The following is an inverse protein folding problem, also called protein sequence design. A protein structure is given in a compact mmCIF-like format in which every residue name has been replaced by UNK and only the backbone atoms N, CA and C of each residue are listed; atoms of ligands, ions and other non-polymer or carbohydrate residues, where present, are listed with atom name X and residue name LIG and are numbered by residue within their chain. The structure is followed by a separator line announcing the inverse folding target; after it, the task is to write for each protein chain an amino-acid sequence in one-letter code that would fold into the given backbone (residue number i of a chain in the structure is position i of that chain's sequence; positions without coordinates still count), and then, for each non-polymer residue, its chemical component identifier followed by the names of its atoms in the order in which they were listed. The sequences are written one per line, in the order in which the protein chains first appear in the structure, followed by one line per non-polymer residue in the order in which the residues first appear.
data_IF_428840126291
#
_entry.id   IF_428840126291
#
_cell.length_a   1.000
_cell.length_b   1.000
_cell.length_c   1.000
_cell.angle_alpha   90.00
_cell.angle_beta   90.00
_cell.angle_gamma   90.00
#
_symmetry.space_group_name_H-M   'P 1'
#
loop_
_entity.id
_entity.type
_entity.pdbx_description
1 polymer ?
#
# COMPACT_ATOMS: atom_id res chain seq x y z
N UNK A 1 -17.48 5.44 -37.00
CA UNK A 1 -17.51 4.47 -35.66
C UNK A 1 -18.21 6.02 -34.75
N UNK A 2 -19.22 5.75 -34.33
CA UNK A 2 -19.65 6.56 -33.42
C UNK A 2 -19.27 6.27 -32.17
N UNK A 3 -18.10 6.71 -31.75
CA UNK A 3 -17.81 6.89 -29.74
C UNK A 3 -18.59 8.26 -29.51
N UNK A 4 -19.73 7.56 -28.38
CA UNK A 4 -20.27 8.33 -27.58
C UNK A 4 -19.16 8.23 -26.12
N UNK A 5 -18.78 9.34 -26.03
CA UNK A 5 -18.12 10.14 -24.52
C UNK A 5 -19.40 9.86 -23.44
N UNK A 6 -19.56 9.25 -22.66
CA UNK A 6 -20.58 9.53 -21.32
C UNK A 6 -19.70 9.99 -20.56
N UNK A 7 -20.31 11.04 -20.79
CA UNK A 7 -20.26 11.90 -19.21
C UNK A 7 -20.39 10.77 -17.89
N UNK A 8 -19.45 10.89 -17.07
CA UNK A 8 -19.24 10.06 -15.94
C UNK A 8 -18.39 10.94 -15.07
N UNK A 9 -18.62 11.18 -13.47
CA UNK A 9 -17.98 11.83 -12.66
C UNK A 9 -16.70 10.49 -12.46
N UNK A 10 -15.49 11.18 -12.71
CA UNK A 10 -14.61 9.97 -11.98
C UNK A 10 -13.16 10.64 -11.52
N UNK A 11 -13.21 9.94 -9.91
CA UNK A 11 -12.04 10.35 -9.47
C UNK A 11 -10.56 10.16 -9.46
N UNK A 12 -10.29 9.87 -10.49
CA UNK A 12 -9.17 8.78 -10.65
C UNK A 12 -7.93 8.99 -9.88
N UNK A 13 -7.68 10.44 -9.12
CA UNK A 13 -6.66 10.42 -7.79
C UNK A 13 -7.01 10.01 -6.10
N UNK A 14 -8.35 9.62 -6.12
CA UNK A 14 -8.63 9.81 -4.97
C UNK A 14 -8.07 8.11 -4.41
N UNK A 15 -7.75 7.12 -4.97
CA UNK A 15 -7.71 6.01 -4.39
C UNK A 15 -6.73 5.91 -3.14
N UNK A 16 -5.55 6.45 -3.39
CA UNK A 16 -4.18 7.05 -2.22
C UNK A 16 -4.70 8.40 -1.66
N UNK A 17 -5.33 9.72 -1.87
CA UNK A 17 -5.66 10.26 -1.13
C UNK A 17 -6.75 10.60 -0.05
N UNK A 18 -8.14 9.97 -0.66
CA UNK A 18 -8.85 9.85 0.45
C UNK A 18 -9.61 8.00 0.64
N UNK A 19 -8.95 7.05 0.15
CA UNK A 19 -8.82 5.68 0.63
C UNK A 19 -8.24 5.01 1.64
N UNK A 20 -6.96 6.05 1.52
CA UNK A 20 -5.62 5.51 2.35
C UNK A 20 -4.97 4.30 2.34
N UNK A 21 -3.76 3.84 1.96
CA UNK A 21 -3.28 2.88 1.72
C UNK A 21 -2.45 2.70 2.57
N UNK A 22 -2.39 1.24 3.09
CA UNK A 22 -1.02 0.97 4.00
C UNK A 22 0.03 0.44 3.20
N UNK A 23 1.21 0.66 3.19
CA UNK A 23 2.64 -0.09 2.87
C UNK A 23 2.92 -1.09 4.27
N UNK A 24 3.18 -2.39 3.66
CA UNK A 24 3.87 -3.25 4.46
C UNK A 24 5.28 -4.28 3.99
N UNK A 25 6.43 -3.65 4.06
CA UNK A 25 7.40 -4.22 4.19
C UNK A 25 8.18 -4.76 5.25
N UNK A 26 9.14 -5.71 4.63
CA UNK A 26 9.47 -6.61 5.20
C UNK A 26 9.60 -8.36 5.01
N UNK A 27 9.73 -8.89 6.48
CA UNK A 27 9.46 -10.45 6.01
C UNK A 27 8.60 -10.85 7.23
N UNK A 28 8.19 -11.72 7.51
CA UNK A 28 7.42 -12.52 8.85
C UNK A 28 8.36 -11.93 10.37
N UNK A 29 9.58 -12.43 9.99
CA UNK A 29 10.48 -11.94 11.25
C UNK A 29 10.35 -10.77 11.65
N UNK A 30 10.42 -9.81 10.27
CA UNK A 30 10.56 -8.61 11.42
C UNK A 30 10.17 -8.04 10.15
N UNK A 31 9.12 -6.79 10.22
CA UNK A 31 7.88 -5.96 9.44
C UNK A 31 7.57 -4.98 9.63
N UNK A 32 7.34 -3.72 9.13
CA UNK A 32 6.70 -2.58 9.36
C UNK A 32 5.78 -2.04 8.49
N UNK A 33 4.50 -1.63 8.70
CA UNK A 33 3.60 -0.98 8.31
C UNK A 33 3.18 0.54 8.58
N UNK A 34 2.89 1.39 7.40
CA UNK A 34 2.52 2.98 7.67
C UNK A 34 1.89 3.21 6.63
N UNK A 35 0.81 3.97 6.81
CA UNK A 35 -0.06 4.75 5.80
C UNK A 35 0.69 5.73 4.75
N UNK A 36 0.34 5.80 3.85
CA UNK A 36 0.81 5.98 2.29
C UNK A 36 -0.63 6.84 1.53
N UNK A 37 -0.81 7.81 1.68
CA UNK A 37 -1.58 8.83 0.56
C UNK A 37 -0.95 9.13 -0.44
N UNK A 38 0.73 9.17 -0.66
CA UNK A 38 1.23 9.40 -2.01
C UNK A 38 1.25 8.18 -3.05
N UNK A 39 0.98 8.54 -3.99
CA UNK A 39 1.39 7.19 -4.80
C UNK A 39 0.74 6.97 -6.43
N UNK A 40 0.82 6.02 -6.92
CA UNK A 40 -0.17 6.24 -8.08
C UNK A 40 0.15 4.62 -8.18
N UNK A 41 -1.33 4.30 -9.50
CA UNK A 41 -1.13 3.04 -9.89
C UNK A 41 -0.91 3.02 -11.89
N UNK A 42 0.15 2.16 -12.18
CA UNK A 42 0.24 2.42 -13.75
C UNK A 42 0.63 1.13 -14.51
N UNK A 43 1.05 0.82 -15.62
CA UNK A 43 1.53 0.02 -16.28
C UNK A 43 3.35 -0.13 -16.83
N UNK A 44 3.61 -0.92 -16.87
CA UNK A 44 4.92 -0.74 -17.92
C UNK A 44 5.04 -2.23 -18.47
N UNK A 45 6.16 -2.04 -19.83
CA UNK A 45 6.46 -2.73 -20.76
C UNK A 45 5.34 -3.78 -20.59
N UNK A 46 5.40 -3.96 -22.71
CA UNK A 46 4.72 -4.83 -22.82
C UNK A 46 3.40 -4.44 -23.79
N UNK A 47 2.60 -4.71 -25.06
CA UNK A 47 1.76 -4.25 -25.40
C UNK A 47 0.58 -4.06 -24.61
N UNK A 48 -0.15 -3.47 -25.31
CA UNK A 48 -1.80 -2.97 -24.59
C UNK A 48 -2.24 -4.07 -24.53
N UNK A 49 -2.96 -4.44 -22.83
CA UNK A 49 -3.53 -5.83 -22.39
C UNK A 49 -2.20 -6.99 -22.09
N UNK A 50 -0.75 -6.50 -21.89
CA UNK A 50 0.04 -7.04 -21.61
C UNK A 50 1.05 -6.51 -20.88
N UNK A 51 0.79 -5.58 -20.62
CA UNK A 51 1.48 -4.52 -19.70
C UNK A 51 1.82 -5.28 -18.46
N UNK A 52 2.78 -4.99 -17.67
CA UNK A 52 2.56 -5.26 -16.35
C UNK A 52 2.36 -3.92 -15.54
N UNK A 53 1.06 -4.07 -14.66
CA UNK A 53 1.29 -3.24 -13.54
C UNK A 53 2.06 -3.25 -12.51
N UNK A 54 2.19 -1.52 -12.27
CA UNK A 54 2.52 -1.15 -11.04
C UNK A 54 2.48 0.06 -10.19
N UNK A 55 2.95 -0.35 -9.22
CA UNK A 55 2.63 0.91 -7.90
C UNK A 55 4.17 1.41 -7.80
N UNK A 56 3.53 2.74 -7.82
CA UNK A 56 4.71 4.17 -7.13
C UNK A 56 4.15 4.59 -6.15
N UNK A 57 5.11 4.45 -5.01
CA UNK A 57 4.45 5.29 -3.91
C UNK A 57 5.38 5.93 -3.26
N UNK A 58 5.58 7.06 -2.52
CA UNK A 58 6.30 8.34 -1.93
C UNK A 58 5.90 8.52 -0.32
N UNK A 59 7.06 7.92 0.48
CA UNK A 59 7.40 7.39 1.68
C UNK A 59 8.03 8.46 1.97
N UNK A 60 7.63 9.12 3.33
CA UNK A 60 8.77 10.51 3.81
C UNK A 60 9.73 9.61 4.65
N UNK A 61 11.30 10.03 4.78
CA UNK A 61 11.90 9.38 5.59
C UNK A 61 12.50 9.35 6.55
N UNK A 62 11.05 9.64 7.27
CA UNK A 62 11.40 9.76 9.22
C UNK A 62 10.62 8.72 9.41
N UNK A 63 9.59 7.89 8.46
CA UNK A 63 9.03 7.26 8.97
C UNK A 63 9.99 5.21 8.87
N UNK A 64 9.40 4.99 10.29
CA UNK A 64 10.04 3.74 10.38
C UNK A 64 9.99 2.17 9.29
N UNK A 65 9.41 2.63 8.54
CA UNK A 65 8.93 1.62 7.17
C UNK A 65 9.66 1.45 6.31
N UNK A 66 10.38 3.28 6.25
CA UNK A 66 11.45 3.48 5.22
C UNK A 66 12.86 3.01 5.74
N UNK A 67 12.83 2.35 6.55
CA UNK A 67 14.04 1.79 7.26
C UNK A 67 14.75 0.31 6.65
N UNK A 68 13.06 -0.13 6.42
CA UNK A 68 13.24 -1.44 5.95
C UNK A 68 13.09 -1.85 4.57
N UNK A 69 13.28 -0.59 3.39
CA UNK A 69 12.99 -0.79 2.31
C UNK A 69 14.20 -1.06 1.36
N UNK A 70 15.07 -0.72 1.90
CA UNK A 70 16.43 -0.96 1.48
C UNK A 70 16.49 -2.32 1.13
N UNK A 71 16.59 -3.51 2.38
CA UNK A 71 16.65 -4.66 2.60
C UNK A 71 15.64 -5.85 2.47
N UNK A 72 14.61 -4.88 1.62
CA UNK A 72 13.08 -5.90 1.12
C UNK A 72 13.08 -5.96 -0.60
N UNK A 73 12.78 -6.93 -0.73
CA UNK A 73 12.70 -7.40 -2.28
C UNK A 73 10.99 -7.27 -2.72
N UNK A 74 10.14 -7.48 -1.52
CA UNK A 74 8.64 -7.43 -1.71
C UNK A 74 8.04 -6.73 -0.15
N UNK A 75 7.26 -6.19 -1.07
CA UNK A 75 6.47 -5.35 -0.17
C UNK A 75 4.63 -5.45 -0.26
N UNK A 76 4.00 -5.38 0.51
CA UNK A 76 2.65 -5.10 -0.15
C UNK A 76 2.20 -3.66 -0.01
N UNK A 77 0.59 -3.30 -0.76
CA UNK A 77 0.00 -2.27 -0.58
C UNK A 77 -1.41 -2.85 -0.37
N UNK A 78 -1.99 -2.41 0.71
CA UNK A 78 -3.33 -2.63 1.16
C UNK A 78 -4.43 -1.41 1.25
N UNK A 79 -5.31 -2.18 0.60
CA UNK A 79 -6.80 -1.10 1.10
C UNK A 79 -7.96 -1.50 1.56
N UNK A 80 -8.57 -1.11 2.24
CA UNK A 80 -9.61 -1.10 3.24
C UNK A 80 -11.09 -0.64 2.88
N UNK A 81 -11.85 -1.11 3.68
CA UNK A 81 -13.02 -0.56 3.93
C UNK A 81 -12.95 0.57 4.40
N UNK A 82 -14.42 1.39 4.18
CA UNK A 82 -14.10 2.61 5.59
C UNK A 82 -14.33 2.29 6.93
N UNK A 83 -14.85 1.87 6.97
CA UNK A 83 -15.24 0.34 8.62
C UNK A 83 -13.40 1.01 9.13
N UNK A 84 -12.53 0.64 8.67
CA UNK A 84 -10.99 0.43 9.34
C UNK A 84 -10.29 1.96 9.02
N UNK A 85 -11.37 2.80 8.74
CA UNK A 85 -10.94 4.30 9.14
C UNK A 85 -10.20 4.79 10.43
N UNK A 86 -10.87 3.85 11.29
CA UNK A 86 -9.85 4.26 12.55
C UNK A 86 -9.06 3.99 13.36
N UNK A 87 -8.98 2.74 12.72
CA UNK A 87 -7.11 1.55 12.69
C UNK A 87 -6.21 2.21 11.66
N UNK A 88 -6.59 2.54 10.27
CA UNK A 88 -5.85 3.20 9.83
C UNK A 88 -5.26 4.44 10.41
N UNK A 89 -6.10 5.40 10.83
CA UNK A 89 -5.88 6.54 11.88
C UNK A 89 -4.99 6.15 12.73
N UNK A 90 -4.89 5.17 13.29
CA UNK A 90 -3.75 4.76 14.47
C UNK A 90 -2.76 4.46 14.01
N UNK A 91 -2.36 3.27 12.63
CA UNK A 91 -1.13 3.05 12.20
C UNK A 91 -0.07 4.90 11.39
N UNK A 92 -1.25 5.68 10.94
CA UNK A 92 -0.55 6.11 10.58
C UNK A 92 -0.14 7.41 11.63
N UNK A 93 -0.51 7.62 12.69
CA UNK A 93 -0.33 8.52 13.70
C UNK A 93 0.76 7.90 15.01
N UNK A 94 1.24 6.65 14.85
CA UNK A 94 1.80 5.97 15.87
C UNK A 94 3.02 5.20 15.14
N UNK A 95 4.23 4.89 15.70
CA UNK A 95 5.49 4.19 15.06
C UNK A 95 5.65 2.81 15.80
N UNK A 96 5.98 2.09 14.87
CA UNK A 96 6.40 0.25 15.20
C UNK A 96 7.59 0.82 15.84
N UNK A 97 8.36 1.63 15.82
CA UNK A 97 9.77 1.77 16.78
C UNK A 97 9.28 1.93 18.47
N UNK A 98 7.82 2.09 18.66
CA UNK A 98 7.65 2.39 19.87
C UNK A 98 6.77 1.15 20.63
N UNK A 99 6.03 0.84 19.64
CA UNK A 99 4.73 -0.26 20.22
C UNK A 99 4.68 -1.37 19.23
N UNK A 100 4.20 -2.06 19.17
CA UNK A 100 3.07 -3.34 18.28
C UNK A 100 1.84 -2.15 17.46
N UNK A 101 1.64 -1.31 17.21
CA UNK A 101 1.18 -0.54 16.39
C UNK A 101 -0.30 -1.35 15.49
N UNK A 102 0.27 -2.68 14.96
CA UNK A 102 -0.61 -2.77 14.00
C UNK A 102 -1.44 -3.76 14.98
N UNK A 103 -1.39 -4.51 15.44
CA UNK A 103 -2.25 -5.32 17.05
C UNK A 103 -2.93 -4.53 17.64
N UNK A 104 -2.27 -2.98 18.42
CA UNK A 104 -2.86 -2.05 18.80
C UNK A 104 -3.95 -1.40 18.21
N UNK A 105 -3.75 -1.33 16.68
CA UNK A 105 -4.89 -0.64 15.74
C UNK A 105 -6.41 -1.55 15.51
N UNK A 106 -6.19 -3.34 16.31
CA UNK A 106 -6.87 -4.12 16.12
C UNK A 106 -6.85 -4.66 14.84
N UNK A 107 -6.15 -4.91 14.03
CA UNK A 107 -5.55 -5.46 12.38
C UNK A 107 -4.70 -6.26 12.89
N UNK A 108 -4.57 -7.31 12.04
CA UNK A 108 -4.40 -8.82 11.66
C UNK A 108 -2.97 -8.94 10.88
N UNK A 109 -2.42 -8.72 11.24
CA UNK A 109 -0.96 -9.04 10.06
C UNK A 109 -0.58 -10.55 9.79
N UNK A 110 -0.81 -10.94 8.53
CA UNK A 110 -0.62 -12.28 7.45
C UNK A 110 0.68 -12.16 6.72
N UNK A 111 1.15 -13.56 6.49
CA UNK A 111 1.95 -13.96 5.64
C UNK A 111 1.26 -13.55 4.05
N UNK A 112 2.04 -13.09 3.33
CA UNK A 112 1.34 -13.18 2.15
C UNK A 112 2.77 -12.68 0.84
N UNK A 113 3.33 -13.76 0.22
CA UNK A 113 4.02 -14.72 -0.37
C UNK A 113 5.16 -14.46 0.42
N UNK A 114 6.19 -13.45 0.27
CA UNK A 114 7.67 -13.82 1.28
C UNK A 114 7.69 -12.29 2.35
N UNK A 115 6.54 -11.38 2.27
CA UNK A 115 6.80 -10.18 3.34
C UNK A 115 4.58 -10.26 3.88
N UNK A 116 4.42 -9.28 3.92
CA UNK A 116 3.70 -9.80 5.16
C UNK A 116 2.44 -8.41 4.58
N UNK A 117 1.00 -8.42 5.12
CA UNK A 117 -0.05 -7.82 4.35
C UNK A 117 -0.90 -8.35 6.05
N UNK A 118 -2.22 -7.18 5.39
CA UNK A 118 -3.45 -7.40 6.38
C UNK A 118 -4.64 -8.53 6.01
N UNK A 119 -5.03 -9.11 6.66
CA UNK A 119 -6.25 -10.15 6.99
C UNK A 119 -7.72 -9.37 6.69
N UNK A 120 -7.63 -7.86 6.74
CA UNK A 120 -8.92 -7.01 7.06
C UNK A 120 -8.56 -6.53 5.95
N UNK A 121 -7.60 -6.15 5.11
CA UNK A 121 -7.38 -5.82 3.86
C UNK A 121 -8.24 -5.83 2.73
N UNK A 122 -9.46 -5.29 1.63
CA UNK A 122 -10.32 -5.58 0.81
C UNK A 122 -9.46 -5.78 -0.07
N UNK A 123 -8.08 -5.33 -0.63
CA UNK A 123 -7.74 -5.83 -1.72
C UNK A 123 -5.76 -5.27 -0.90
N UNK A 124 -5.40 -6.33 -1.88
CA UNK A 124 -3.91 -5.88 -1.55
C UNK A 124 -2.86 -6.41 -2.50
N UNK A 125 -2.19 -5.76 -3.03
CA UNK A 125 -0.95 -5.66 -4.06
C UNK A 125 0.23 -6.18 -3.15
N UNK A 126 0.41 -7.24 -3.79
CA UNK A 126 1.86 -8.15 -3.34
C UNK A 126 2.87 -7.27 -4.14
N UNK A 127 4.15 -6.57 -4.13
CA UNK A 127 5.19 -5.88 -4.82
C UNK A 127 5.91 -6.27 -4.94
N UNK A 128 6.84 -6.68 -5.98
CA UNK A 128 8.41 -6.74 -5.89
C UNK A 128 8.84 -5.53 -6.48
N UNK A 129 10.09 -5.38 -5.64
CA UNK A 129 10.52 -3.56 -5.63
C UNK A 129 11.35 -3.60 -6.86
N UNK A 130 11.23 -2.67 -7.78
CA UNK A 130 11.64 -2.53 -9.13
C UNK A 130 13.15 -1.32 -8.43
N UNK A 131 12.73 -0.37 -7.96
CA UNK A 131 13.60 0.99 -7.63
C UNK A 131 13.52 1.52 -6.39
N UNK A 132 14.47 2.11 -5.93
CA UNK A 132 14.07 3.23 -4.74
C UNK A 132 14.99 4.28 -5.23
N UNK A 133 14.57 5.35 -5.32
CA UNK A 133 15.01 7.45 -5.58
C UNK A 133 14.68 7.61 -4.12
#
# INVERSE_FOLDING_TARGET
MNMEFRKKEYKPFDIFDSEWAAITVGNREKFNACLVSWGSLGNIWGAPGKSKATVTLYIHPSRYTAEFIDDSEYFTVSFFDPKYKKALAYLGSHSGRNENKIENAGLTAIPIGKTMGFKEAKQTFLCKKLCKQ
#
